data_IF_310952991664
#
_entry.id   IF_310952991664
#
_cell.length_a   1.000
_cell.length_b   1.000
_cell.length_c   1.000
_cell.angle_alpha   90.00
_cell.angle_beta   90.00
_cell.angle_gamma   90.00
#
_symmetry.space_group_name_H-M   'P 1'
#
loop_
_entity.id
_entity.type
_entity.pdbx_description
1 polymer ?
#
# COMPACT_ATOMS: atom_id res chain seq x y z
N UNK A 1 17.88 3.67 5.37
CA UNK A 1 17.17 4.78 4.21
C UNK A 1 17.08 4.27 2.86
N UNK A 2 16.01 5.06 2.23
CA UNK A 2 15.30 4.45 0.75
C UNK A 2 16.57 4.78 -0.31
N UNK A 3 17.76 4.56 0.08
CA UNK A 3 18.76 5.62 -0.71
C UNK A 3 18.55 5.15 -2.58
N UNK A 4 18.68 4.04 -2.73
CA UNK A 4 18.45 3.60 -4.37
C UNK A 4 17.23 4.46 -4.96
N UNK A 5 15.77 4.47 -4.27
CA UNK A 5 15.15 5.00 -4.52
C UNK A 5 14.69 6.43 -4.40
N UNK A 6 15.66 7.30 -3.72
CA UNK A 6 15.86 8.39 -3.24
C UNK A 6 16.61 9.27 -4.86
N UNK A 7 17.40 8.16 -5.35
CA UNK A 7 18.15 8.31 -6.42
C UNK A 7 16.82 9.33 -7.81
N UNK A 8 16.04 8.70 -7.97
CA UNK A 8 15.01 8.72 -9.26
C UNK A 8 13.61 9.34 -8.42
N UNK A 9 13.20 9.36 -7.03
CA UNK A 9 12.27 10.05 -6.21
C UNK A 9 12.62 10.92 -5.39
N UNK A 10 11.89 11.72 -5.44
CA UNK A 10 11.69 12.59 -4.08
C UNK A 10 11.65 12.67 -2.70
N UNK A 11 10.23 12.02 -2.61
CA UNK A 11 9.91 11.17 -1.67
C UNK A 11 8.56 9.87 -2.07
N UNK A 12 9.20 8.76 -1.19
CA UNK A 12 8.09 7.02 -0.85
C UNK A 12 6.99 7.49 0.17
N UNK A 13 5.80 7.41 -0.24
CA UNK A 13 4.69 7.04 0.31
C UNK A 13 3.85 6.01 0.56
N UNK A 14 4.20 5.94 1.34
CA UNK A 14 4.14 4.10 2.36
C UNK A 14 2.31 4.34 2.78
N UNK A 15 1.44 3.58 2.12
CA UNK A 15 0.05 3.43 2.98
C UNK A 15 -0.71 2.13 3.26
N UNK A 16 -1.74 2.36 3.92
CA UNK A 16 -2.45 1.06 4.35
C UNK A 16 -3.70 1.63 4.26
N UNK A 17 -5.13 0.78 4.40
CA UNK A 17 -6.38 1.21 4.30
C UNK A 17 -7.20 -0.11 4.54
N UNK A 18 -8.00 0.55 5.72
CA UNK A 18 -8.98 -0.34 6.01
C UNK A 18 -10.36 -0.25 5.44
N UNK A 19 -11.22 -1.25 5.04
CA UNK A 19 -11.92 -1.06 4.44
C UNK A 19 -13.34 -1.86 5.13
N UNK A 20 -14.74 -1.17 4.45
CA UNK A 20 -15.77 -1.90 4.31
C UNK A 20 -15.73 -3.97 3.72
N UNK A 21 -15.12 -4.25 2.91
CA UNK A 21 -15.04 -5.42 2.50
C UNK A 21 -13.87 -5.46 0.99
N UNK A 22 -13.66 -6.06 0.39
CA UNK A 22 -12.85 -6.56 -0.82
C UNK A 22 -13.05 -6.05 -2.36
N UNK A 23 -14.42 -5.57 -1.96
CA UNK A 23 -14.35 -4.88 -3.45
C UNK A 23 -14.51 -3.50 -4.15
N UNK A 24 -13.22 -3.09 -4.53
CA UNK A 24 -13.26 -1.77 -4.04
C UNK A 24 -14.37 -0.48 -5.28
N UNK A 25 -14.90 -1.86 -6.18
CA UNK A 25 -16.44 -0.98 -6.74
C UNK A 25 -17.53 -0.53 -5.80
N UNK A 26 -17.43 -1.06 -4.84
CA UNK A 26 -18.76 -1.42 -3.97
C UNK A 26 -18.48 -1.15 -2.47
N UNK A 27 -16.96 -1.54 -1.77
CA UNK A 27 -17.03 -1.19 -0.59
C UNK A 27 -15.98 0.09 -0.68
N UNK A 28 -16.24 0.86 1.01
CA UNK A 28 -15.87 2.19 1.22
C UNK A 28 -14.19 1.56 2.20
N UNK A 29 -13.56 2.99 2.20
CA UNK A 29 -12.38 3.02 2.88
C UNK A 29 -12.94 3.84 3.95
N UNK A 30 -12.27 3.53 4.99
CA UNK A 30 -13.23 3.30 6.60
C UNK A 30 -11.68 4.33 7.31
N UNK A 31 -10.50 4.03 7.19
CA UNK A 31 -8.97 4.41 7.44
C UNK A 31 -8.46 4.62 6.36
N UNK A 32 -7.59 5.28 6.61
CA UNK A 32 -6.58 5.99 5.36
C UNK A 32 -4.82 6.08 6.15
N UNK A 33 -4.16 5.71 6.46
CA UNK A 33 -3.02 6.07 6.21
C UNK A 33 -2.19 6.22 5.58
N UNK A 34 -1.09 6.83 6.02
CA UNK A 34 0.29 6.85 4.69
C UNK A 34 1.39 7.79 5.94
N UNK A 35 2.16 7.16 5.51
CA UNK A 35 3.93 7.86 5.89
C UNK A 35 4.64 8.64 4.34
N UNK A 36 4.98 9.29 4.53
CA UNK A 36 5.58 10.37 4.16
C UNK A 36 6.95 10.15 3.92
N UNK A 37 8.47 9.43 3.32
CA UNK A 37 9.33 9.84 3.85
C UNK A 37 10.28 10.37 2.79
N UNK A 38 11.23 10.89 3.06
CA UNK A 38 12.36 11.72 1.90
C UNK A 38 13.67 11.30 2.54
N UNK A 39 14.50 11.72 1.81
CA UNK A 39 16.40 11.60 1.91
C UNK A 39 16.70 11.55 2.98
N UNK A 40 15.75 12.31 4.08
CA UNK A 40 16.01 12.78 5.72
C UNK A 40 15.74 12.32 6.49
N UNK A 41 14.34 11.29 6.49
CA UNK A 41 13.68 10.54 7.12
C UNK A 41 12.34 10.88 6.62
N UNK A 42 11.75 10.40 7.99
CA UNK A 42 9.63 10.83 7.90
C UNK A 42 9.81 12.05 7.60
N UNK A 43 8.89 12.55 6.62
CA UNK A 43 8.46 14.46 6.25
C UNK A 43 7.17 14.58 6.86
N UNK A 44 6.36 13.59 6.90
CA UNK A 44 4.83 13.97 7.06
C UNK A 44 4.17 12.34 6.72
N UNK A 45 2.80 12.16 7.84
CA UNK A 45 2.48 11.20 8.21
C UNK A 45 0.94 11.71 8.24
N UNK A 46 0.01 10.76 7.96
CA UNK A 46 -1.21 11.00 8.20
C UNK A 46 -2.43 9.21 9.00
N UNK A 47 -3.04 9.62 9.28
CA UNK A 47 -3.88 8.46 9.87
C UNK A 47 -5.75 9.21 10.64
N UNK A 48 -6.51 8.56 9.23
CA UNK A 48 -7.70 9.34 9.28
C UNK A 48 -8.75 8.48 9.06
N UNK A 49 -9.81 8.11 9.55
CA UNK A 49 -10.80 7.56 9.96
C UNK A 49 -11.71 8.73 9.11
N UNK A 50 -12.64 7.65 8.31
CA UNK A 50 -13.34 8.48 6.93
C UNK A 50 -15.09 7.94 7.72
N UNK A 51 -15.69 8.54 7.20
CA UNK A 51 -17.19 8.33 7.66
C UNK A 51 -18.03 7.80 6.66
N UNK A 52 -18.75 6.81 7.21
CA UNK A 52 -19.65 5.86 5.95
C UNK A 52 -20.69 6.85 5.33
N UNK A 53 -20.52 6.23 3.91
CA UNK A 53 -21.88 7.11 3.13
C UNK A 53 -22.90 7.02 4.04
N UNK A 54 -24.20 7.85 4.25
CA UNK A 54 -25.33 7.66 5.04
C UNK A 54 -26.41 6.26 4.51
N UNK A 55 -26.91 5.24 5.57
CA UNK A 55 -27.57 4.69 5.46
C UNK A 55 -26.69 3.02 4.52
N UNK A 56 -25.29 3.53 4.71
CA UNK A 56 -24.71 2.58 4.95
C UNK A 56 -24.12 1.70 6.17
N UNK A 57 -23.80 0.38 6.65
CA UNK A 57 -23.21 -0.51 7.61
C UNK A 57 -22.09 -0.94 7.73
N UNK A 58 -21.74 -0.69 8.53
CA UNK A 58 -19.86 -1.52 9.11
C UNK A 58 -20.24 -3.18 9.02
N UNK A 59 -20.16 -3.91 8.19
CA UNK A 59 -20.16 -5.30 8.45
C UNK A 59 -19.29 -5.87 9.73
N UNK A 60 -20.10 -6.91 10.72
CA UNK A 60 -19.41 -7.08 11.74
C UNK A 60 -18.02 -8.11 12.00
N UNK A 61 -18.09 -8.51 10.85
CA UNK A 61 -16.07 -8.82 10.76
C UNK A 61 -15.27 -7.96 10.63
N UNK A 62 -15.56 -6.49 9.90
CA UNK A 62 -14.43 -5.79 9.96
C UNK A 62 -14.62 -5.00 11.00
N UNK A 63 -15.29 -5.17 12.12
CA UNK A 63 -14.94 -4.23 12.97
C UNK A 63 -14.25 -5.65 14.27
N UNK A 64 -14.52 -6.88 14.13
CA UNK A 64 -13.66 -8.18 14.48
C UNK A 64 -12.73 -7.58 14.28
N UNK A 65 -12.21 -7.52 12.69
CA UNK A 65 -10.95 -7.47 12.10
C UNK A 65 -10.02 -6.29 12.55
N UNK A 66 -10.53 -5.08 12.71
CA UNK A 66 -10.02 -3.82 12.40
C UNK A 66 -9.79 -2.93 13.93
N UNK A 67 -11.03 -3.21 14.78
CA UNK A 67 -11.48 -2.94 16.03
C UNK A 67 -12.44 -1.55 15.63
N UNK A 68 -12.24 -1.26 14.82
CA UNK A 68 -12.87 0.21 13.99
C UNK A 68 -14.35 -0.14 13.80
N UNK A 69 -15.73 0.72 14.77
CA UNK A 69 -16.48 0.93 14.92
C UNK A 69 -17.18 1.95 14.19
N UNK A 70 -18.81 1.51 13.75
CA UNK A 70 -19.83 2.86 13.24
C UNK A 70 -19.92 3.93 14.27
N UNK A 71 -19.65 3.84 15.81
CA UNK A 71 -19.60 4.27 16.20
C UNK A 71 -18.30 5.77 15.98
N UNK A 72 -16.92 5.41 16.62
CA UNK A 72 -15.58 5.89 16.15
C UNK A 72 -15.98 6.60 14.38
N UNK A 73 -16.45 5.73 13.63
CA UNK A 73 -16.74 6.11 12.08
C UNK A 73 -17.36 7.87 11.87
N UNK A 74 -18.54 8.16 13.14
CA UNK A 74 -19.68 8.89 13.80
C UNK A 74 -18.39 9.73 13.63
N UNK A 75 -17.96 9.73 15.26
CA UNK A 75 -17.72 10.87 16.44
C UNK A 75 -16.23 10.98 15.53
N UNK A 76 -15.49 10.57 15.22
CA UNK A 76 -13.73 10.74 14.68
C UNK A 76 -13.86 11.26 13.35
N UNK A 77 -14.58 10.15 12.37
CA UNK A 77 -14.23 9.86 10.77
C UNK A 77 -14.63 11.49 10.42
N UNK A 78 -14.01 12.02 9.77
CA UNK A 78 -13.40 12.89 8.80
C UNK A 78 -14.48 12.84 7.42
N UNK A 79 -14.66 13.51 7.07
CA UNK A 79 -15.64 13.86 5.33
C UNK A 79 -14.15 13.20 4.32
N UNK A 80 -15.26 12.76 3.36
CA UNK A 80 -14.77 11.80 2.59
C UNK A 80 -13.28 12.51 1.14
N UNK A 81 -13.81 14.13 1.02
CA UNK A 81 -13.16 14.94 0.37
C UNK A 81 -12.05 15.61 1.26
N UNK A 82 -12.18 15.48 2.34
CA UNK A 82 -10.95 16.28 3.45
C UNK A 82 -9.92 14.90 3.41
N UNK A 83 -10.66 13.75 3.75
CA UNK A 83 -9.49 12.61 3.96
C UNK A 83 -8.76 12.68 2.11
N UNK A 84 -9.02 12.87 1.26
CA UNK A 84 -9.01 12.79 -0.28
C UNK A 84 -7.68 13.82 -0.75
N UNK A 85 -8.26 15.19 0.10
CA UNK A 85 -7.31 16.42 0.00
C UNK A 85 -6.04 16.30 0.69
N UNK A 86 -6.27 15.87 1.73
CA UNK A 86 -4.95 15.11 2.95
C UNK A 86 -4.09 14.37 2.32
N UNK A 87 -4.42 13.46 1.52
CA UNK A 87 -3.54 12.10 0.99
C UNK A 87 -3.20 12.86 -0.45
N UNK A 88 -4.11 13.83 -1.69
CA UNK A 88 -3.76 14.36 -2.60
C UNK A 88 -2.28 15.18 -2.01
N UNK A 89 -2.29 16.05 -0.77
CA UNK A 89 -1.31 16.68 -0.35
C UNK A 89 -0.24 15.95 -0.38
N UNK A 90 0.26 14.47 0.28
CA UNK A 90 1.09 13.74 0.51
C UNK A 90 1.34 13.36 -0.59
N UNK A 91 1.60 13.65 -2.15
CA UNK A 91 1.73 13.25 -3.06
C UNK A 91 2.53 13.95 -3.83
N UNK A 92 2.59 15.59 -3.58
CA UNK A 92 2.75 16.77 -4.29
C UNK A 92 4.23 16.67 -4.34
N UNK A 93 4.72 16.13 -3.88
CA UNK A 93 6.61 16.13 -4.54
C UNK A 93 7.09 15.61 -6.10
N UNK A 94 7.80 16.39 -6.61
CA UNK A 94 7.83 16.16 -8.08
C UNK A 94 7.48 14.86 -8.68
N UNK A 95 8.39 13.92 -7.91
CA UNK A 95 8.82 12.40 -8.11
C UNK A 95 8.53 11.80 -6.65
N UNK A 96 7.17 11.08 -7.05
CA UNK A 96 6.64 10.87 -5.82
C UNK A 96 6.45 9.23 -6.10
N UNK A 97 6.81 8.07 -5.35
CA UNK A 97 6.36 6.94 -5.57
C UNK A 97 5.77 6.31 -4.35
N UNK A 98 4.52 5.68 -4.82
CA UNK A 98 3.85 5.00 -3.69
C UNK A 98 4.00 3.23 -3.30
N UNK A 99 4.21 3.05 -2.21
CA UNK A 99 4.02 1.89 -1.45
C UNK A 99 3.28 1.41 -1.03
N UNK A 100 3.26 -0.19 -0.96
CA UNK A 100 2.44 -0.37 0.49
C UNK A 100 2.37 -2.05 0.02
N UNK A 101 1.95 -2.73 1.57
CA UNK A 101 2.00 -4.06 1.30
C UNK A 101 0.66 -4.76 0.88
N UNK A 102 0.86 -5.81 -0.25
CA UNK A 102 -0.43 -6.19 -1.18
C UNK A 102 -1.17 -4.66 -2.24
N UNK A 103 0.11 -4.45 -2.51
CA UNK A 103 -0.44 -2.66 -3.13
C UNK A 103 -1.42 -2.38 -4.14
N UNK A 104 -2.07 -3.81 -4.80
CA UNK A 104 -2.71 -4.18 -5.58
C UNK A 104 -4.34 -3.86 -5.11
N UNK A 105 -4.50 -3.87 -3.50
CA UNK A 105 -5.96 -4.02 -3.03
C UNK A 105 -5.74 -2.48 -2.68
N UNK A 106 -4.44 -1.92 -2.30
CA UNK A 106 -4.83 -0.18 -1.47
C UNK A 106 -5.11 0.56 -2.79
N UNK A 107 -4.06 0.13 -4.09
CA UNK A 107 -4.11 1.06 -5.15
C UNK A 107 -5.54 1.32 -5.71
N UNK A 108 -6.20 0.14 -6.04
CA UNK A 108 -7.40 -0.10 -6.71
C UNK A 108 -8.31 0.27 -5.77
N UNK A 109 -8.40 0.55 -4.64
CA UNK A 109 -9.63 1.13 -3.64
C UNK A 109 -9.32 2.44 -3.96
N UNK A 110 -7.68 2.85 -3.35
CA UNK A 110 -7.80 4.22 -3.82
C UNK A 110 -8.10 5.14 -5.01
N UNK A 111 -7.58 4.19 -6.41
CA UNK A 111 -8.26 4.84 -7.55
C UNK A 111 -9.65 5.47 -7.49
N UNK A 112 -10.69 4.00 -7.12
CA UNK A 112 -12.07 3.98 -7.24
C UNK A 112 -12.89 4.85 -6.10
N UNK A 113 -11.61 5.30 -4.83
CA UNK A 113 -12.06 6.12 -3.97
C UNK A 113 -11.79 7.74 -4.64
N UNK A 114 -11.05 7.75 -5.11
CA UNK A 114 -10.21 9.54 -5.94
C UNK A 114 -11.30 9.52 -7.16
N UNK A 115 -11.39 8.67 -7.62
CA UNK A 115 -12.34 8.96 -9.03
C UNK A 115 -13.93 8.96 -8.67
N UNK A 116 -14.28 8.76 -7.43
CA UNK A 116 -15.34 9.64 -7.52
C UNK A 116 -16.04 10.82 -6.60
N UNK A 117 -14.49 11.36 -6.65
CA UNK A 117 -14.63 12.48 -5.61
C UNK A 117 -13.77 13.27 -6.77
N UNK A 118 -13.44 13.44 -8.11
CA UNK A 118 -13.16 13.84 -9.70
C UNK A 118 -11.22 13.90 -8.97
N UNK A 119 -10.58 13.35 -8.11
CA UNK A 119 -9.10 13.61 -8.08
C UNK A 119 -8.37 12.50 -8.30
N UNK A 120 -9.07 11.83 -8.78
CA UNK A 120 -7.93 10.46 -9.22
C UNK A 120 -6.53 10.80 -10.31
N UNK A 121 -6.62 12.39 -10.61
CA UNK A 121 -5.37 13.04 -11.42
C UNK A 121 -3.79 13.04 -10.61
N UNK A 122 -4.14 12.99 -9.17
CA UNK A 122 -3.58 13.26 -7.97
C UNK A 122 -2.84 11.43 -8.38
N UNK A 123 -2.88 10.53 -8.77
CA UNK A 123 -2.37 9.52 -8.80
C UNK A 123 -1.42 9.09 -10.44
N UNK A 124 -1.64 10.48 -11.49
CA UNK A 124 -1.21 10.31 -12.16
C UNK A 124 0.82 10.22 -12.26
N UNK A 125 1.26 10.16 -13.19
CA UNK A 125 3.01 9.74 -13.26
C UNK A 125 3.72 9.22 -12.01
N UNK A 126 2.62 8.85 -10.98
CA UNK A 126 3.59 8.24 -9.70
C UNK A 126 4.38 6.90 -10.24
N UNK A 127 5.50 6.56 -9.32
CA UNK A 127 5.92 5.59 -9.33
C UNK A 127 5.46 4.59 -8.31
N UNK A 128 5.10 3.09 -8.64
CA UNK A 128 4.17 2.13 -7.41
C UNK A 128 5.50 1.04 -7.36
N UNK A 129 5.26 0.64 -5.93
CA UNK A 129 6.35 -0.74 -5.23
C UNK A 129 4.79 -0.65 -4.53
N UNK A 130 5.23 -2.47 -5.01
CA UNK A 130 4.36 -3.67 -4.46
C UNK A 130 5.26 -4.38 -3.08
N UNK A 131 5.36 -4.35 -1.59
CA UNK A 131 6.17 -4.75 -1.33
C UNK A 131 6.12 -5.93 -0.28
N UNK A 132 4.77 -6.64 -1.07
CA UNK A 132 4.42 -7.97 -1.08
C UNK A 132 5.16 -8.83 -2.10
N UNK A 133 5.53 -8.17 -3.27
CA UNK A 133 5.91 -8.93 -4.71
C UNK A 133 7.74 -8.73 -3.88
N UNK A 134 7.94 -8.09 -3.66
CA UNK A 134 8.93 -8.33 -3.34
C UNK A 134 9.84 -9.34 -2.16
N UNK A 135 8.71 -9.18 -0.91
CA UNK A 135 8.65 -10.29 -0.13
C UNK A 135 8.42 -11.60 -0.59
N UNK A 136 7.68 -11.51 -1.63
CA UNK A 136 7.42 -13.33 -2.42
C UNK A 136 8.68 -13.53 -2.79
N UNK A 137 9.46 -12.56 -3.83
CA UNK A 137 10.79 -13.30 -4.19
C UNK A 137 11.41 -13.76 -3.50
N UNK A 138 11.71 -12.92 -2.28
CA UNK A 138 12.90 -13.55 -1.30
C UNK A 138 12.51 -14.41 0.06
N UNK A 139 11.25 -14.50 0.13
CA UNK A 139 10.58 -15.60 1.22
C UNK A 139 9.93 -16.62 0.80
N UNK A 140 9.93 -17.93 0.96
CA UNK A 140 8.78 -18.73 1.14
C UNK A 140 7.27 -18.27 1.79
N UNK A 141 6.70 -19.14 1.53
CA UNK A 141 4.75 -19.08 2.13
C UNK A 141 5.03 -19.31 3.28
N UNK A 142 4.47 -18.55 4.20
CA UNK A 142 3.41 -17.78 4.72
C UNK A 142 3.86 -16.31 3.97
N UNK A 143 3.19 -15.58 3.48
CA UNK A 143 3.22 -14.28 2.90
C UNK A 143 1.89 -12.85 3.54
N UNK A 144 2.29 -13.15 4.50
CA UNK A 144 1.21 -12.09 5.40
C UNK A 144 2.33 -10.97 6.17
N UNK A 145 1.86 -9.52 6.18
CA UNK A 145 2.56 -8.52 6.55
C UNK A 145 3.24 -8.81 8.23
N UNK A 146 2.35 -9.93 9.03
CA UNK A 146 3.14 -10.24 10.34
C UNK A 146 4.34 -11.00 9.97
N UNK A 147 4.24 -11.72 8.61
CA UNK A 147 5.21 -12.87 8.51
C UNK A 147 6.68 -12.36 8.00
N UNK A 148 6.45 -11.22 7.18
CA UNK A 148 7.29 -10.26 6.86
C UNK A 148 8.33 -9.49 8.02
N UNK A 149 7.38 -8.89 9.22
CA UNK A 149 7.86 -8.25 10.73
C UNK A 149 8.68 -9.48 10.92
N UNK A 150 8.21 -10.34 11.25
CA UNK A 150 8.66 -11.74 11.66
C UNK A 150 10.05 -12.06 10.99
N UNK A 151 10.40 -12.30 9.54
CA UNK A 151 11.38 -12.15 9.12
C UNK A 151 12.44 -11.66 8.52
N UNK A 152 12.14 -10.16 8.61
CA UNK A 152 13.16 -9.51 8.58
C UNK A 152 13.54 -8.46 10.20
N UNK A 153 13.00 -9.46 11.11
CA UNK A 153 13.12 -9.06 12.71
C UNK A 153 12.82 -7.60 12.98
N UNK A 154 12.01 -6.94 12.49
CA UNK A 154 11.42 -5.70 12.53
C UNK A 154 10.79 -5.33 13.57
N UNK A 155 10.68 -4.46 14.74
CA UNK A 155 10.53 -3.98 16.02
C UNK A 155 8.85 -3.05 15.30
N UNK A 156 7.76 -4.25 14.75
CA UNK A 156 6.79 -3.26 14.29
C UNK A 156 5.75 -3.99 15.48
N UNK A 157 4.52 -3.47 14.91
CA UNK A 157 2.92 -4.40 14.97
C UNK A 157 2.73 -4.38 14.17
N UNK A 158 1.48 -5.70 13.79
CA UNK A 158 0.68 -5.68 12.73
C UNK A 158 -0.95 -5.83 13.53
N UNK A 159 -1.42 -4.51 13.81
CA UNK A 159 -2.48 -4.67 14.81
C UNK A 159 -3.79 -4.80 13.76
N UNK A 160 -3.85 -4.62 12.13
CA UNK A 160 -5.53 -4.10 11.83
C UNK A 160 -5.54 -2.72 12.19
N UNK A 161 -4.79 -1.57 12.18
CA UNK A 161 -4.82 -0.24 12.18
C UNK A 161 -4.19 -0.03 11.07
N UNK A 162 -4.44 0.99 10.07
CA UNK A 162 -3.72 1.01 8.78
C UNK A 162 -2.34 2.06 9.53
N UNK A 163 -2.34 2.45 10.16
CA UNK A 163 -1.10 3.47 10.48
C UNK A 163 0.10 2.58 11.21
N UNK A 164 -0.65 1.68 11.74
CA UNK A 164 0.46 0.54 12.39
C UNK A 164 0.73 -0.10 11.21
N UNK A 165 -0.06 -0.67 10.22
CA UNK A 165 0.56 -1.59 9.01
C UNK A 165 1.33 -0.96 8.23
N UNK A 166 0.82 0.40 8.03
CA UNK A 166 1.73 1.38 7.13
C UNK A 166 3.11 1.50 7.54
N UNK A 167 3.29 1.53 9.13
CA UNK A 167 4.27 1.97 9.69
C UNK A 167 5.44 0.33 9.74
N UNK A 168 4.74 -0.76 9.86
CA UNK A 168 5.42 -1.69 9.66
C UNK A 168 5.73 -2.43 8.35
N UNK A 169 4.95 -1.76 7.16
CA UNK A 169 5.19 -1.65 5.63
C UNK A 169 6.32 -1.28 5.45
N UNK A 170 6.70 0.09 6.14
CA UNK A 170 7.44 0.86 5.80
C UNK A 170 9.20 0.23 6.36
N UNK A 171 8.87 -0.07 7.46
CA UNK A 171 10.29 -0.68 8.35
C UNK A 171 10.58 -2.06 7.77
N UNK A 172 9.79 -2.99 7.05
CA UNK A 172 9.57 -4.30 6.13
C UNK A 172 10.81 -3.50 4.73
N UNK A 173 10.11 -2.61 4.00
CA UNK A 173 10.45 -2.03 2.92
C UNK A 173 12.42 -1.68 3.16
N UNK A 174 12.29 -0.75 4.40
CA UNK A 174 13.71 -0.41 4.95
C UNK A 174 14.47 -1.73 5.01
N UNK A 175 14.23 -2.83 5.86
CA UNK A 175 14.96 -3.93 5.93
C UNK A 175 15.32 -4.49 4.69
N UNK A 176 14.47 -4.85 3.83
CA UNK A 176 14.42 -5.33 2.80
C UNK A 176 15.49 -4.52 1.77
N UNK A 177 15.66 -3.62 1.79
CA UNK A 177 16.69 -2.52 1.42
C UNK A 177 18.12 -3.06 1.89
N UNK A 178 17.95 -2.94 3.07
CA UNK A 178 19.38 -3.58 3.75
C UNK A 178 20.09 -4.80 3.82
N UNK A 179 18.91 -5.75 3.22
CA UNK A 179 19.29 -7.09 2.61
C UNK A 179 20.16 -7.25 1.16
N UNK A 180 19.48 -5.96 0.53
CA UNK A 180 19.94 -6.47 -0.75
C UNK A 180 18.90 -5.06 -1.64
N UNK A 181 19.56 -4.23 -2.35
CA UNK A 181 19.19 -2.81 -2.54
C UNK A 181 18.70 -3.10 -4.21
N UNK A 182 17.86 -3.83 -4.47
CA UNK A 182 17.15 -3.98 -5.81
C UNK A 182 15.95 -3.31 -5.91
N UNK A 183 15.20 -2.77 -4.93
CA UNK A 183 13.77 -2.57 -5.06
C UNK A 183 13.33 -1.53 -5.91
N UNK A 184 14.39 -0.76 -6.90
CA UNK A 184 14.04 -0.23 -8.06
C UNK A 184 14.09 -1.31 -9.46
N UNK A 185 14.11 -2.50 -9.06
CA UNK A 185 14.22 -2.84 -10.42
C UNK A 185 12.52 -3.86 -10.00
N UNK A 186 11.74 -3.83 -9.17
CA UNK A 186 10.36 -3.60 -8.94
C UNK A 186 9.56 -2.40 -9.02
N UNK A 187 10.04 -1.53 -9.29
CA UNK A 187 9.10 -0.54 -9.87
C UNK A 187 8.24 -0.68 -10.63
N UNK A 188 6.88 -0.51 -10.61
CA UNK A 188 5.48 -0.44 -11.22
C UNK A 188 5.38 -2.19 -12.02
N UNK A 189 6.17 -2.77 -11.24
CA UNK A 189 6.34 -4.68 -11.33
C UNK A 189 4.81 -5.38 -10.30
N UNK A 190 4.32 -5.81 -10.53
CA UNK A 190 3.35 -6.48 -9.46
C UNK A 190 3.37 -7.83 -9.48
N UNK A 191 3.96 -9.02 -8.98
CA UNK A 191 3.61 -10.50 -9.10
C UNK A 191 2.22 -10.78 -8.66
N UNK A 192 1.79 -11.45 -9.03
CA UNK A 192 0.99 -12.10 -8.85
C UNK A 192 0.48 -14.21 -8.82
N UNK A 193 -0.22 -14.33 -7.97
CA UNK A 193 -0.05 -15.84 -8.22
C UNK A 193 -0.48 -16.68 -9.23
N UNK A 194 0.05 -17.27 -10.10
CA UNK A 194 -0.62 -17.80 -11.40
C UNK A 194 -1.89 -18.47 -11.33
N UNK A 195 -2.01 -19.09 -10.10
CA UNK A 195 -3.21 -20.15 -9.78
C UNK A 195 -4.78 -18.94 -9.65
N UNK A 196 -4.02 -17.82 -9.36
CA UNK A 196 -5.53 -17.44 -8.71
C UNK A 196 -5.15 -15.78 -9.69
N UNK A 197 -4.67 -15.88 -10.36
CA UNK A 197 -4.55 -14.05 -11.14
C UNK A 197 -4.03 -13.13 -10.54
N UNK A 198 -4.32 -12.03 -10.65
CA UNK A 198 -4.68 -10.99 -10.50
C UNK A 198 -6.08 -10.09 -9.65
N UNK A 199 -6.07 -9.81 -8.54
CA UNK A 199 -7.22 -9.77 -7.64
C UNK A 199 -7.64 -8.28 -7.90
N UNK A 200 -9.22 -8.35 -8.55
CA UNK A 200 -9.17 -7.00 -8.80
C UNK A 200 -9.17 -6.77 -10.35
N UNK A 201 -9.31 -5.14 -10.75
CA UNK A 201 -9.21 -4.32 -11.95
C UNK A 201 -7.31 -4.25 -11.64
N UNK A 202 -6.65 -4.39 -13.21
CA UNK A 202 -5.75 -4.36 -13.06
C UNK A 202 -5.60 -2.40 -13.24
N UNK A 203 -4.26 -1.97 -12.60
CA UNK A 203 -3.87 -1.01 -12.98
C UNK A 203 -2.81 -0.56 -14.25
N UNK A 204 -2.80 0.41 -15.14
CA UNK A 204 -2.58 0.10 -16.40
C UNK A 204 -1.25 0.98 -16.61
N UNK A 205 -0.56 1.14 -15.56
CA UNK A 205 0.62 1.62 -15.63
C UNK A 205 1.58 0.66 -14.64
N UNK A 206 1.16 -0.48 -14.44
CA UNK A 206 1.50 -1.72 -13.59
C UNK A 206 1.81 -3.12 -14.66
N UNK A 207 3.15 -3.17 -15.00
CA UNK A 207 3.08 -4.77 -15.45
C UNK A 207 3.11 -5.77 -14.89
N UNK A 208 2.43 -6.43 -15.05
CA UNK A 208 1.76 -8.08 -14.12
C UNK A 208 2.78 -8.76 -14.60
N UNK A 209 3.09 -9.82 -13.49
CA UNK A 209 3.92 -10.82 -13.70
C UNK A 209 3.67 -12.25 -12.71
N UNK A 210 3.29 -13.51 -13.49
CA UNK A 210 3.06 -14.79 -12.87
C UNK A 210 4.38 -14.73 -11.96
N UNK A 211 4.46 -15.03 -10.43
CA UNK A 211 5.62 -14.95 -9.40
C UNK A 211 5.28 -15.98 -8.98
N UNK A 212 6.11 -16.92 -8.69
CA UNK A 212 6.79 -18.19 -7.91
C UNK A 212 7.48 -17.59 -6.88
N UNK A 213 7.92 -18.30 -6.00
CA UNK A 213 9.21 -18.20 -4.84
C UNK A 213 9.92 -19.10 -5.28
N UNK A 214 11.25 -17.98 -6.27
CA UNK A 214 12.70 -19.05 -6.37
C UNK A 214 13.49 -17.75 -5.40
N UNK A 215 14.51 -18.27 -5.26
CA UNK A 215 15.51 -17.50 -4.50
C UNK A 215 16.78 -16.94 -5.45
N UNK A 216 17.16 -17.80 -6.24
CA UNK A 216 17.83 -17.55 -7.41
C UNK A 216 17.26 -16.54 -8.98
N UNK A 217 16.17 -16.64 -8.78
CA UNK A 217 16.08 -15.92 -10.21
C UNK A 217 14.66 -14.63 -9.59
N UNK A 218 14.85 -13.77 -9.35
CA UNK A 218 14.11 -12.80 -8.55
C UNK A 218 13.07 -11.80 -10.27
N UNK A 219 11.92 -11.58 -9.85
CA UNK A 219 10.90 -11.53 -10.71
C UNK A 219 11.26 -10.38 -12.24
N UNK A 220 11.69 -9.63 -11.42
CA UNK A 220 12.21 -8.28 -12.25
C UNK A 220 13.10 -9.12 -13.14
N UNK A 221 14.13 -10.21 -13.72
CA UNK A 221 15.36 -10.77 -13.67
C UNK A 221 14.38 -11.79 -15.20
N UNK A 222 13.25 -11.89 -15.15
CA UNK A 222 12.39 -12.75 -15.65
C UNK A 222 11.87 -11.56 -17.21
N UNK A 223 12.06 -10.15 -16.78
CA UNK A 223 11.48 -9.32 -17.63
C UNK A 223 12.33 -8.08 -18.16
N UNK A 224 13.56 -8.53 -17.59
CA UNK A 224 14.54 -7.34 -17.93
C UNK A 224 14.29 -7.20 -19.88
N UNK A 225 13.94 -7.34 -20.49
CA UNK A 225 14.02 -7.74 -22.06
C UNK A 225 13.05 -7.31 -22.53
N UNK A 226 11.79 -6.67 -21.87
CA UNK A 226 10.44 -6.42 -22.44
C UNK A 226 11.03 -4.82 -22.47
#
# INVERSE_FOLDING_TARGET
MLDSIFTQYDRVVVLDTETTGIDCRRDEIIELAAVAVGPGGVEDEMDLLIRLTPGRRLPGMIVELTGITEQMLSAEGVEKAQAAERFAQMLQAPRTMMAAFNAQFDFTFLYFYLSRLGMADCLKNLGMLDILTVYKDRRPYPHKLKNAIESYNVSAENSHRAVDDAMAALLVLEAMREEHDDLMQYRNLFGFNPKYGVSGPRIGSIHYAPQKYDPELPLYALYAHV
#
